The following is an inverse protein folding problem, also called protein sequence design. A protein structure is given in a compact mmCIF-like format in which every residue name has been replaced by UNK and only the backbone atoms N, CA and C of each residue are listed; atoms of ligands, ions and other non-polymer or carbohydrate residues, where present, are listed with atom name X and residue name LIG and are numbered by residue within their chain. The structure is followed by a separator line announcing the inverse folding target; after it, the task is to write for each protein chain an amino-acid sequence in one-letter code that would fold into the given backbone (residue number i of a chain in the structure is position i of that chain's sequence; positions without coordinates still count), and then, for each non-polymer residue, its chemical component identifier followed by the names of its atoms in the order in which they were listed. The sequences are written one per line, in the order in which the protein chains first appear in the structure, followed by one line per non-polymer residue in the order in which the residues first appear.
data_IF_900100274731
#
_entry.id   IF_900100274731
#
_cell.length_a   1.000
_cell.length_b   1.000
_cell.length_c   1.000
_cell.angle_alpha   90.00
_cell.angle_beta   90.00
_cell.angle_gamma   90.00
#
_symmetry.space_group_name_H-M   'P 1'
#
loop_
_entity.id
_entity.type
_entity.pdbx_description
1 polymer ?
#
# COMPACT_ATOMS: atom_id res chain seq x y z
N UNK A 1 23.84 -0.46 -4.85
CA UNK A 1 23.63 -1.72 -3.96
C UNK A 1 23.07 -1.55 -3.10
N UNK A 2 23.00 -0.92 -2.04
CA UNK A 2 22.16 -0.36 -0.48
C UNK A 2 20.76 -0.17 -1.15
N UNK A 3 20.68 1.27 -1.88
CA UNK A 3 19.88 2.00 -1.98
C UNK A 3 18.83 0.81 -2.76
N UNK A 4 19.29 -0.07 -3.80
CA UNK A 4 18.62 -0.64 -5.01
C UNK A 4 17.76 -1.90 -3.97
N UNK A 5 18.23 -2.45 -2.93
CA UNK A 5 17.96 -3.18 -2.07
C UNK A 5 16.64 -2.42 -1.05
N UNK A 6 16.62 -1.21 -0.50
CA UNK A 6 15.91 -0.23 -0.03
C UNK A 6 14.83 -0.35 -0.80
N UNK A 7 14.54 0.05 -2.32
CA UNK A 7 13.52 0.27 -3.51
C UNK A 7 12.88 -1.06 -3.36
N UNK A 8 13.46 -2.32 -3.43
CA UNK A 8 13.00 -2.99 -3.90
C UNK A 8 12.21 -3.55 -2.77
N UNK A 9 12.92 -3.83 -1.45
CA UNK A 9 12.03 -3.71 -0.20
C UNK A 9 10.62 -2.56 0.09
N UNK A 10 10.97 -1.67 -0.34
CA UNK A 10 9.54 -0.78 -0.11
C UNK A 10 8.55 -1.25 -0.91
N UNK A 11 8.75 -1.31 -2.88
CA UNK A 11 7.72 -1.87 -3.09
C UNK A 11 7.07 -3.21 -2.78
N UNK A 12 7.67 -4.01 -2.23
CA UNK A 12 7.35 -5.52 -1.58
C UNK A 12 6.25 -4.59 -0.09
N UNK A 13 6.79 -3.90 0.08
CA UNK A 13 5.84 -3.01 1.53
C UNK A 13 4.52 -2.82 1.06
N UNK A 14 4.77 -1.55 0.00
CA UNK A 14 3.66 -1.18 -0.37
C UNK A 14 2.45 -2.24 -1.33
N UNK A 15 3.08 -3.38 -1.80
CA UNK A 15 2.16 -4.54 -2.31
C UNK A 15 1.33 -5.02 -1.12
N UNK A 16 2.46 -5.34 -0.07
CA UNK A 16 1.73 -6.13 0.74
C UNK A 16 0.38 -5.19 1.66
N UNK A 17 0.80 -3.89 1.50
CA UNK A 17 0.26 -3.14 2.03
C UNK A 17 -1.41 -3.27 1.16
N UNK A 18 -1.27 -3.14 0.05
CA UNK A 18 -2.42 -3.08 -0.92
C UNK A 18 -3.27 -4.28 -0.39
N UNK A 19 -2.67 -5.97 -0.36
CA UNK A 19 -3.04 -7.34 -0.08
C UNK A 19 -3.95 -7.19 1.51
N UNK A 20 -2.82 -6.67 2.32
CA UNK A 20 -3.46 -6.58 3.67
C UNK A 20 -4.94 -5.62 3.97
N UNK A 21 -5.44 -4.38 3.07
CA UNK A 21 -6.06 -3.65 2.73
C UNK A 21 -7.34 -4.08 2.38
N UNK A 22 -6.79 -5.17 0.77
CA UNK A 22 -7.92 -5.56 0.58
C UNK A 22 -8.71 -7.10 1.71
N UNK A 23 -7.98 -7.55 1.84
CA UNK A 23 -8.08 -8.34 3.41
C UNK A 23 -9.04 -7.97 4.12
N UNK A 24 -8.84 -6.93 4.71
CA UNK A 24 -9.39 -5.91 5.75
C UNK A 24 -10.79 -5.41 5.12
N UNK A 25 -10.76 -4.94 3.92
CA UNK A 25 -11.94 -4.77 3.46
C UNK A 25 -13.15 -6.25 2.88
N UNK A 26 -12.44 -7.03 2.78
CA UNK A 26 -13.37 -8.34 2.39
C UNK A 26 -13.86 -8.89 3.91
N UNK A 27 -12.56 -8.26 4.69
CA UNK A 27 -13.51 -9.16 6.38
C UNK A 27 -14.43 -8.10 6.47
N UNK A 28 -13.99 -7.06 6.83
CA UNK A 28 -15.45 -6.05 7.41
C UNK A 28 -17.01 -6.21 6.62
N UNK A 29 -16.51 -6.36 5.30
CA UNK A 29 -17.57 -6.76 4.51
C UNK A 29 -18.45 -7.58 4.55
N UNK A 30 -17.75 -9.02 4.88
CA UNK A 30 -18.51 -10.37 5.14
C UNK A 30 -18.89 -11.31 6.64
N UNK A 31 -17.88 -10.68 7.42
CA UNK A 31 -17.83 -10.93 8.85
C UNK A 31 -18.63 -9.80 9.91
N UNK A 32 -18.80 -8.21 9.78
CA UNK A 32 -19.09 -7.31 10.41
C UNK A 32 -21.05 -7.58 11.11
N UNK A 33 -20.71 -8.15 11.80
CA UNK A 33 -21.95 -8.79 12.35
C UNK A 33 -23.21 -7.29 12.18
N UNK A 34 -23.02 -6.37 13.15
CA UNK A 34 -23.85 -4.93 13.03
C UNK A 34 -23.72 -4.22 11.69
N UNK A 35 -24.82 -4.06 10.69
CA UNK A 35 -24.68 -3.61 9.28
C UNK A 35 -24.36 -1.90 9.58
N UNK A 36 -24.85 -1.54 10.60
CA UNK A 36 -24.99 0.19 10.78
C UNK A 36 -23.03 0.49 10.65
N UNK A 37 -22.90 -0.58 11.63
CA UNK A 37 -21.08 -0.22 12.16
C UNK A 37 -20.20 -0.94 10.78
N UNK A 38 -20.83 -1.91 10.15
CA UNK A 38 -20.33 -2.06 8.96
C UNK A 38 -19.90 -0.82 7.84
N UNK A 39 -21.00 -0.05 7.53
CA UNK A 39 -20.55 0.53 6.74
C UNK A 39 -19.73 1.93 7.03
N UNK A 40 -20.22 2.46 8.42
CA UNK A 40 -19.21 3.75 8.95
C UNK A 40 -17.27 3.13 8.68
N UNK A 41 -17.09 1.79 9.37
CA UNK A 41 -16.13 1.33 9.43
C UNK A 41 -15.70 1.23 8.05
N UNK A 42 -16.05 0.51 7.47
CA UNK A 42 -15.53 0.33 6.09
C UNK A 42 -15.09 1.57 5.04
N UNK A 43 -15.64 2.87 5.23
CA UNK A 43 -15.78 3.96 4.84
C UNK A 43 -14.81 4.85 5.40
N UNK A 44 -14.56 4.72 6.98
CA UNK A 44 -13.08 5.24 7.61
C UNK A 44 -11.96 4.35 7.13
N UNK A 45 -12.17 2.72 7.47
CA UNK A 45 -10.86 2.14 6.97
C UNK A 45 -10.35 2.63 5.16
N UNK A 46 -11.26 2.91 4.24
CA UNK A 46 -11.02 2.87 2.93
C UNK A 46 -10.62 4.32 2.81
N UNK A 47 -11.44 5.66 3.35
CA UNK A 47 -10.62 6.41 3.10
C UNK A 47 -9.21 6.98 3.64
N UNK A 48 -8.79 6.47 4.64
CA UNK A 48 -7.24 6.75 5.35
C UNK A 48 -6.54 5.51 4.77
N UNK A 49 -6.94 4.25 4.42
CA UNK A 49 -6.21 3.40 3.45
C UNK A 49 -5.89 4.19 2.44
N UNK A 50 -7.00 4.85 1.52
CA UNK A 50 -6.14 4.95 0.10
C UNK A 50 -5.61 6.29 0.60
N UNK A 51 -5.71 7.27 1.42
CA UNK A 51 -4.91 8.46 1.16
C UNK A 51 -3.71 7.97 1.65
N UNK A 52 -3.42 7.06 2.46
CA UNK A 52 -2.06 6.13 2.73
C UNK A 52 -1.44 5.76 1.47
N UNK A 53 -2.37 4.96 0.69
CA UNK A 53 -1.65 4.38 -0.39
C UNK A 53 -1.23 5.29 -1.35
N UNK A 54 -2.28 6.51 -1.58
CA UNK A 54 -1.65 7.69 -2.86
C UNK A 54 -0.99 8.02 -2.33
N UNK A 55 -0.33 8.37 -1.26
CA UNK A 55 0.72 8.91 -0.67
C UNK A 55 2.52 7.92 -0.70
N UNK A 56 2.14 6.59 -0.40
CA UNK A 56 2.89 5.73 -0.64
C UNK A 56 3.37 5.47 -2.02
N UNK A 57 2.36 5.57 -3.45
CA UNK A 57 2.44 5.38 -4.43
C UNK A 57 3.32 6.82 -5.09
N UNK A 58 3.13 8.03 -4.33
CA UNK A 58 3.71 9.09 -4.75
C UNK A 58 4.94 9.47 -4.16
N UNK A 59 5.64 8.66 -3.43
CA UNK A 59 6.66 8.27 -2.82
C UNK A 59 7.16 7.19 -3.57
N UNK A 60 6.60 6.05 -4.23
CA UNK A 60 7.36 5.28 -4.86
C UNK A 60 7.70 6.05 -6.33
N UNK A 61 6.83 6.55 -7.04
CA UNK A 61 7.00 7.07 -8.11
C UNK A 61 7.68 8.31 -8.33
N UNK A 62 8.30 9.10 -7.15
CA UNK A 62 9.04 10.37 -6.97
C UNK A 62 10.85 9.58 -6.32
N UNK A 63 10.89 8.30 -6.63
CA UNK A 63 12.57 7.93 -6.86
C UNK A 63 12.56 7.68 -8.11
N UNK A 64 14.15 8.24 -8.15
CA UNK A 64 14.83 8.36 -9.16
C UNK A 64 15.47 6.98 -9.69
N UNK A 65 14.48 6.31 -10.55
CA UNK A 65 14.17 4.98 -11.14
C UNK A 65 15.72 4.63 -11.80
N UNK A 66 15.95 5.77 -12.52
CA UNK A 66 16.90 5.13 -13.75
C UNK A 66 18.26 5.13 -13.53
N UNK A 67 18.49 6.51 -12.31
CA UNK A 67 19.61 6.07 -11.19
C UNK A 67 19.69 4.65 -11.04
N UNK A 68 18.64 4.09 -10.15
CA UNK A 68 18.64 3.00 -9.35
C UNK A 68 19.05 2.11 -10.55
N UNK A 69 18.70 2.00 -11.20
CA UNK A 69 18.82 0.68 -12.85
C UNK A 69 19.83 1.07 -13.38
N UNK A 70 20.47 2.03 -13.20
CA UNK A 70 21.96 2.31 -14.22
C UNK A 70 22.87 1.45 -13.18
N UNK A 71 22.66 1.79 -11.93
CA UNK A 71 23.85 1.05 -10.77
C UNK A 71 23.75 -0.45 -10.65
N UNK A 72 22.70 -1.08 -11.00
CA UNK A 72 22.16 -2.49 -11.14
C UNK A 72 22.43 -3.52 -12.04
N UNK A 73 22.70 -2.72 -13.47
CA UNK A 73 23.46 -2.99 -14.59
C UNK A 73 25.05 -2.88 -14.96
N UNK A 74 25.43 -1.80 -14.19
CA UNK A 74 26.81 -1.61 -14.03
C UNK A 74 26.85 -1.86 -12.70
#
# INVERSE_FOLDING_TARGET
MIQSVITILYGIIVLSYVLVSLFIIYHIFNYSFNSGFKFFSLLIFTLVSASLLITNLMFFWAINWSEIFSKIIT
#
